data_IF_051875081128
#
_entry.id   IF_051875081128
#
_cell.length_a   1.000
_cell.length_b   1.000
_cell.length_c   1.000
_cell.angle_alpha   90.00
_cell.angle_beta   90.00
_cell.angle_gamma   90.00
#
_symmetry.space_group_name_H-M   'P 1'
#
loop_
_entity.id
_entity.type
_entity.pdbx_description
1 polymer ?
#
# COMPACT_ATOMS: atom_id res chain seq x y z
N UNK A 1 15.90 -7.33 -1.39
CA UNK A 1 16.48 -5.81 -1.22
C UNK A 1 16.06 -4.90 -2.24
N UNK A 2 15.60 -4.79 -3.14
CA UNK A 2 14.58 -4.03 -3.73
C UNK A 2 13.56 -3.56 -3.00
N UNK A 3 12.51 -4.66 -2.89
CA UNK A 3 10.87 -4.49 -2.53
C UNK A 3 10.92 -3.64 -1.48
N UNK A 4 12.27 -3.86 -0.35
CA UNK A 4 11.93 -2.89 0.66
C UNK A 4 12.16 -1.48 0.57
N UNK A 5 13.66 -1.63 -0.05
CA UNK A 5 13.46 0.02 -1.08
C UNK A 5 12.87 0.73 -1.33
N UNK A 6 11.66 -0.36 -2.35
CA UNK A 6 10.89 0.42 -2.72
C UNK A 6 9.31 0.96 -1.47
N UNK A 7 8.85 0.08 -1.50
CA UNK A 7 8.34 0.12 0.33
C UNK A 7 8.38 1.64 0.82
N UNK A 8 9.95 1.46 1.35
CA UNK A 8 10.27 2.63 2.13
C UNK A 8 9.98 4.03 2.01
N UNK A 9 10.51 4.03 0.33
CA UNK A 9 10.47 5.34 -0.48
C UNK A 9 9.56 5.28 -1.17
N UNK A 10 8.40 4.59 -1.37
CA UNK A 10 6.69 5.08 -1.66
C UNK A 10 5.76 5.74 -0.68
N UNK A 11 6.17 4.97 0.55
CA UNK A 11 5.44 5.08 1.92
C UNK A 11 5.82 6.50 2.43
N UNK A 12 7.32 7.00 2.05
CA UNK A 12 7.69 8.48 2.43
C UNK A 12 7.09 9.46 1.69
N UNK A 13 7.20 8.96 0.23
CA UNK A 13 6.54 10.04 -1.12
C UNK A 13 5.08 9.75 -1.16
N UNK A 14 3.90 9.48 -0.55
CA UNK A 14 3.23 9.07 -0.21
C UNK A 14 2.68 9.74 1.00
N UNK A 15 3.10 9.73 2.46
CA UNK A 15 3.26 10.28 3.27
C UNK A 15 3.25 12.15 2.88
N UNK A 16 4.93 12.27 2.20
CA UNK A 16 5.10 13.75 1.77
C UNK A 16 3.62 14.62 0.77
N UNK A 17 3.31 13.77 -0.01
CA UNK A 17 2.29 13.97 -0.38
C UNK A 17 0.84 14.13 -0.07
N UNK A 18 0.54 13.15 1.10
CA UNK A 18 -0.87 13.63 2.10
C UNK A 18 -0.18 14.60 3.20
N UNK A 19 0.34 15.02 3.65
CA UNK A 19 1.31 16.11 4.15
C UNK A 19 1.42 17.12 3.41
N UNK A 20 0.99 17.19 2.34
CA UNK A 20 1.40 18.42 1.63
C UNK A 20 -0.78 18.57 1.18
N UNK A 21 -1.05 17.87 0.95
CA UNK A 21 -2.79 18.05 0.44
C UNK A 21 -3.53 18.34 2.21
N UNK A 22 -3.40 17.40 3.03
CA UNK A 22 -3.92 17.87 4.42
C UNK A 22 -2.48 18.10 5.69
N UNK A 23 -2.13 19.46 5.41
CA UNK A 23 -1.17 19.69 6.62
C UNK A 23 -1.82 19.72 7.94
N UNK A 24 -2.87 19.77 8.04
CA UNK A 24 -3.38 20.11 9.11
C UNK A 24 -4.02 19.15 9.84
N UNK A 25 -3.96 17.85 9.13
CA UNK A 25 -4.34 16.09 9.66
C UNK A 25 -3.13 15.58 10.56
N UNK A 26 -3.28 15.32 11.84
CA UNK A 26 -2.32 14.22 12.78
C UNK A 26 -1.74 13.32 12.08
N UNK A 27 -0.37 13.17 12.90
CA UNK A 27 0.35 12.10 12.18
C UNK A 27 -0.29 10.87 12.60
N UNK A 28 -1.13 10.39 12.93
CA UNK A 28 -2.22 9.01 13.17
C UNK A 28 -2.94 8.75 11.69
N UNK A 29 -3.46 10.14 10.87
CA UNK A 29 -3.61 9.87 9.74
C UNK A 29 -3.20 10.33 8.60
N UNK A 30 -2.16 11.33 8.66
CA UNK A 30 -0.64 11.19 7.54
C UNK A 30 0.03 10.09 7.23
N UNK A 31 0.47 9.51 7.95
CA UNK A 31 1.13 8.07 8.25
C UNK A 31 0.79 7.45 7.69
N UNK A 32 -0.32 6.79 8.06
CA UNK A 32 -0.92 5.28 7.68
C UNK A 32 -1.53 5.27 6.22
N UNK A 33 -2.73 7.00 5.89
CA UNK A 33 -3.04 7.68 5.23
C UNK A 33 -1.97 7.61 3.46
N UNK A 34 -0.88 8.05 3.95
CA UNK A 34 0.38 7.92 3.01
C UNK A 34 1.07 6.71 2.47
N UNK A 35 0.87 5.88 3.56
CA UNK A 35 1.31 4.75 3.36
C UNK A 35 0.27 4.05 1.71
N UNK A 36 -0.78 3.61 2.35
CA UNK A 36 -2.35 3.32 1.51
C UNK A 36 -2.28 3.70 0.07
N UNK A 37 -2.11 5.27 0.13
CA UNK A 37 -2.27 6.29 -1.03
C UNK A 37 -0.96 5.52 -1.74
N UNK A 38 0.50 5.61 -1.05
CA UNK A 38 1.61 5.00 -2.12
C UNK A 38 1.08 3.79 -2.75
N UNK A 39 0.70 2.75 -1.83
CA UNK A 39 0.51 1.52 -2.34
C UNK A 39 -0.43 1.18 -4.04
N UNK A 40 -1.63 1.87 -3.39
CA UNK A 40 -2.42 1.92 -4.36
C UNK A 40 -1.88 3.01 -5.81
N UNK A 41 -1.46 3.70 -6.13
CA UNK A 41 -0.74 4.87 -7.07
C UNK A 41 0.71 3.98 -7.45
N UNK A 42 1.31 3.35 -6.75
CA UNK A 42 2.53 2.67 -7.25
C UNK A 42 2.31 1.24 -8.27
N UNK A 43 1.20 0.63 -7.61
CA UNK A 43 0.54 -0.73 -7.66
C UNK A 43 -0.15 -0.63 -9.37
N UNK A 44 -0.62 0.33 -9.42
CA UNK A 44 -1.23 1.27 -11.09
C UNK A 44 0.02 1.06 -11.48
N UNK A 45 0.65 2.24 -11.53
CA UNK A 45 1.72 2.57 -12.49
C UNK A 45 2.70 1.50 -12.88
N UNK A 46 2.92 0.47 -11.92
CA UNK A 46 3.85 -0.79 -11.65
C UNK A 46 3.14 -1.72 -13.14
N UNK A 47 1.78 -1.59 -12.80
CA UNK A 47 0.59 -2.79 -13.31
C UNK A 47 0.57 -2.18 -15.07
N UNK A 48 0.41 -0.36 -15.39
CA UNK A 48 0.33 0.02 -16.82
C UNK A 48 1.75 0.25 -17.26
N UNK A 49 2.92 0.29 -16.53
CA UNK A 49 4.12 0.21 -17.00
C UNK A 49 4.56 -1.57 -17.51
N UNK A 50 4.25 -2.54 -16.52
CA UNK A 50 4.47 -3.92 -17.17
C UNK A 50 3.68 -4.22 -18.12
N UNK A 51 2.03 -3.78 -18.26
CA UNK A 51 1.23 -4.02 -19.11
C UNK A 51 2.04 -3.93 -20.84
N UNK A 52 2.77 -2.37 -20.97
CA UNK A 52 3.15 -1.83 -21.91
C UNK A 52 4.11 -2.39 -22.13
N UNK A 53 5.28 -2.90 -21.61
CA UNK A 53 6.35 -4.12 -21.98
C UNK A 53 6.38 -5.08 -21.70
N UNK A 54 5.21 -6.12 -21.66
CA UNK A 54 4.79 -7.63 -21.44
C UNK A 54 4.65 -7.96 -22.93
N UNK A 55 5.10 -7.44 -24.09
CA UNK A 55 4.92 -7.79 -25.16
C UNK A 55 6.74 -7.74 -25.92
N UNK A 56 7.20 -6.81 -25.25
CA UNK A 56 8.77 -6.46 -26.08
C UNK A 56 9.74 -7.50 -24.95
N UNK A 57 9.58 -7.61 -23.75
CA UNK A 57 10.53 -7.86 -22.42
C UNK A 57 9.74 -8.60 -21.55
N UNK A 58 8.84 -9.96 -21.71
CA UNK A 58 7.80 -10.43 -20.82
C UNK A 58 8.40 -10.74 -19.45
N UNK A 59 9.51 -11.45 -19.56
CA UNK A 59 10.33 -11.87 -17.99
C UNK A 59 10.81 -10.51 -17.65
N UNK A 60 11.19 -9.28 -17.89
CA UNK A 60 11.97 -7.85 -17.19
C UNK A 60 10.38 -6.96 -17.08
N UNK A 61 9.07 -7.02 -17.51
CA UNK A 61 8.20 -6.34 -17.46
C UNK A 61 7.79 -5.89 -16.38
N UNK A 62 7.91 -6.29 -15.14
CA UNK A 62 6.96 -6.37 -13.53
C UNK A 62 8.39 -5.85 -12.87
N UNK A 63 9.38 -6.01 -13.64
CA UNK A 63 11.07 -5.34 -12.73
C UNK A 63 10.93 -3.55 -13.07
N UNK A 64 10.61 -3.79 -14.61
CA UNK A 64 10.94 -2.00 -15.16
C UNK A 64 9.77 -1.69 -14.11
N UNK A 65 8.54 -2.09 -14.33
CA UNK A 65 7.67 -1.46 -13.64
C UNK A 65 7.78 -0.94 -12.13
N UNK A 66 8.52 -1.72 -11.49
CA UNK A 66 8.88 -1.57 -10.17
C UNK A 66 9.59 -0.45 -9.58
N UNK A 67 10.81 -0.41 -10.89
CA UNK A 67 11.55 -0.04 -10.97
C UNK A 67 11.07 1.86 -11.39
N UNK A 68 10.66 1.99 -12.31
CA UNK A 68 9.70 3.01 -12.75
C UNK A 68 8.94 3.73 -11.55
N UNK A 69 8.21 2.73 -10.88
CA UNK A 69 7.22 3.14 -9.76
C UNK A 69 8.11 3.68 -8.73
N UNK A 70 9.55 3.17 -7.98
CA UNK A 70 10.54 3.58 -7.43
C UNK A 70 10.79 5.06 -7.92
N UNK A 71 11.64 4.98 -8.99
CA UNK A 71 12.31 6.72 -9.39
C UNK A 71 11.22 7.73 -9.64
N UNK A 72 9.99 7.12 -9.88
CA UNK A 72 8.31 8.09 -9.81
C UNK A 72 8.58 8.83 -8.49
N UNK A 73 8.34 7.59 -7.49
CA UNK A 73 8.35 7.95 -5.87
C UNK A 73 9.58 8.74 -5.35
N UNK A 74 10.74 8.59 -5.82
CA UNK A 74 12.30 9.41 -5.63
C UNK A 74 11.45 11.00 -6.02
N UNK A 75 11.21 10.90 -7.26
CA UNK A 75 11.09 12.25 -7.48
C UNK A 75 9.78 12.88 -7.08
N UNK A 76 9.06 12.57 -6.63
CA UNK A 76 8.15 13.17 -5.67
C UNK A 76 8.52 13.25 -4.57
N UNK A 77 9.94 12.44 -4.02
CA UNK A 77 10.08 13.01 -2.31
C UNK A 77 11.31 14.30 -2.79
N UNK A 78 12.08 14.23 -3.93
CA UNK A 78 12.73 15.67 -4.16
C UNK A 78 11.64 16.65 -4.60
N UNK A 79 10.42 16.43 -5.31
CA UNK A 79 9.98 17.76 -5.88
C UNK A 79 8.97 18.56 -4.87
N UNK A 80 8.25 17.25 -3.84
CA UNK A 80 7.41 17.81 -2.52
C UNK A 80 7.57 17.59 -1.39
N UNK A 81 8.46 16.43 -0.93
CA UNK A 81 9.62 16.62 0.21
C UNK A 81 9.68 17.54 0.88
N UNK A 82 11.05 18.29 -0.42
CA UNK A 82 11.47 19.30 0.26
C UNK A 82 10.61 20.42 0.86
N UNK A 83 9.69 19.87 0.14
CA UNK A 83 8.27 21.15 0.55
C UNK A 83 7.75 21.40 1.79
N UNK A 84 7.85 19.57 2.27
CA UNK A 84 6.93 19.45 3.72
C UNK A 84 7.64 20.47 5.20
N UNK A 85 6.87 20.72 5.43
CA UNK A 85 6.79 21.48 6.92
C UNK A 85 7.01 21.03 7.83
N UNK A 86 7.65 20.81 8.88
CA UNK A 86 7.47 19.75 10.27
C UNK A 86 6.20 20.26 10.97
N UNK A 87 4.99 20.12 10.67
CA UNK A 87 4.26 21.17 11.20
C UNK A 87 3.12 19.86 12.17
N UNK A 88 3.08 19.79 13.05
CA UNK A 88 1.81 18.93 13.96
C UNK A 88 2.46 17.66 13.69
N UNK A 89 3.87 17.61 14.19
CA UNK A 89 4.70 16.64 14.32
C UNK A 89 4.64 15.54 15.99
N UNK A 90 3.58 16.20 16.43
CA UNK A 90 3.17 15.52 17.83
C UNK A 90 2.34 14.16 17.94
N UNK A 91 3.09 13.65 18.23
CA UNK A 91 2.41 11.81 18.58
C UNK A 91 1.91 11.67 19.71
N UNK A 92 0.62 11.52 20.00
CA UNK A 92 0.34 11.40 21.44
C UNK A 92 0.80 9.93 22.21
N UNK A 93 1.54 10.11 23.36
CA UNK A 93 1.64 8.78 23.86
C UNK A 93 0.43 7.70 23.41
N UNK A 94 -0.76 7.56 23.73
CA UNK A 94 -1.54 6.93 23.52
C UNK A 94 -1.78 6.42 21.86
N UNK A 95 -1.57 7.26 20.92
CA UNK A 95 -1.06 6.83 19.81
C UNK A 95 -0.26 5.93 19.27
N UNK A 96 0.90 6.09 20.14
CA UNK A 96 2.36 5.45 20.07
C UNK A 96 1.41 3.96 20.33
N UNK A 97 0.78 3.97 21.62
CA UNK A 97 0.47 2.10 22.51
C UNK A 97 -0.60 1.46 21.57
N UNK A 98 -1.63 2.94 20.64
CA UNK A 98 -2.49 2.13 19.76
C UNK A 98 -1.72 1.40 18.58
N UNK A 99 -0.69 2.46 18.01
CA UNK A 99 0.15 1.84 16.98
C UNK A 99 0.73 0.69 16.76
N UNK A 100 1.18 0.44 18.56
CA UNK A 100 2.01 -0.74 18.69
C UNK A 100 0.84 -2.15 18.87
N UNK A 101 -0.08 -1.86 19.87
CA UNK A 101 -1.23 -2.80 19.59
C UNK A 101 -1.73 -3.17 18.68
N UNK A 102 -2.06 -1.97 17.05
CA UNK A 102 -2.25 -2.79 16.01
C UNK A 102 -1.14 -3.83 15.22
N UNK A 103 -0.06 -3.06 15.10
CA UNK A 103 1.09 -4.14 14.81
C UNK A 103 1.29 -5.22 15.39
N UNK A 104 1.20 -5.52 16.61
CA UNK A 104 1.18 -6.92 17.32
C UNK A 104 0.40 -7.21 16.71
N UNK A 105 -1.21 -6.94 16.99
CA UNK A 105 -2.78 -7.74 16.78
C UNK A 105 -2.43 -7.77 15.08
N UNK A 106 -1.79 -7.18 14.19
CA UNK A 106 -1.58 -7.71 12.66
C UNK A 106 -0.82 -8.68 12.05
N UNK A 107 0.60 -8.41 13.23
CA UNK A 107 1.53 -9.64 12.75
C UNK A 107 0.88 -10.73 13.41
N UNK A 108 -0.10 -11.30 14.19
CA UNK A 108 -0.39 -12.12 15.25
C UNK A 108 -1.24 -12.93 13.97
N UNK A 109 -2.37 -11.97 13.61
CA UNK A 109 -3.35 -12.01 12.74
C UNK A 109 -2.41 -12.63 11.24
N UNK A 110 -1.50 -12.39 10.92
CA UNK A 110 -1.13 -12.57 9.39
C UNK A 110 -0.38 -14.42 9.56
N UNK A 111 0.51 -14.40 10.61
CA UNK A 111 1.18 -14.86 11.19
C UNK A 111 0.60 -16.29 10.99
N UNK A 112 -0.60 -16.14 11.86
CA UNK A 112 -1.58 -17.45 11.92
C UNK A 112 -2.17 -17.57 10.78
N UNK A 113 -2.23 -17.21 9.86
CA UNK A 113 -3.10 -17.47 8.41
C UNK A 113 -1.84 -18.17 7.33
N UNK A 114 -0.97 -17.56 7.41
CA UNK A 114 0.40 -17.68 6.19
C UNK A 114 1.85 -17.87 7.51
N UNK A 115 2.17 -18.61 7.78
CA UNK A 115 3.43 -19.20 8.18
C UNK A 115 4.28 -20.00 7.47
N UNK A 116 5.80 -20.19 8.19
CA UNK A 116 6.95 -21.16 8.05
C UNK A 116 7.05 -21.69 9.16
N UNK A 117 6.52 -23.31 8.38
CA UNK A 117 6.91 -24.06 9.46
C UNK A 117 8.02 -25.02 9.03
N UNK A 118 9.22 -25.16 9.50
CA UNK A 118 10.86 -25.90 9.52
C UNK A 118 10.78 -25.96 7.82
N UNK A 119 10.99 -24.62 7.16
CA UNK A 119 10.88 -24.32 5.86
C UNK A 119 9.66 -24.65 5.01
N UNK A 120 8.72 -25.20 5.52
CA UNK A 120 7.42 -25.34 4.68
C UNK A 120 6.40 -24.37 4.52
N UNK A 121 5.86 -23.93 3.79
CA UNK A 121 4.68 -22.73 3.74
C UNK A 121 3.22 -23.35 4.14
N UNK A 122 2.85 -23.08 5.23
CA UNK A 122 1.73 -23.63 6.48
C UNK A 122 0.43 -22.24 5.90
N UNK A 123 -0.47 -23.21 5.40
CA UNK A 123 -1.45 -21.81 5.43
C UNK A 123 -2.74 -22.40 6.73
N UNK A 124 -3.31 -22.12 7.27
CA UNK A 124 -4.61 -22.38 7.99
C UNK A 124 -5.54 -22.58 7.32
N UNK A 125 -6.24 -23.84 7.65
CA UNK A 125 -7.17 -24.42 7.37
C UNK A 125 -8.63 -23.80 7.30
N UNK A 126 -8.78 -22.66 7.38
CA UNK A 126 -9.76 -21.77 7.38
C UNK A 126 -9.93 -21.08 6.46
N UNK A 127 -8.20 -20.68 5.86
CA UNK A 127 -8.22 -20.25 4.30
C UNK A 127 -7.32 -21.07 3.65
N UNK A 128 -7.31 -22.43 3.55
CA UNK A 128 -6.76 -22.96 2.82
C UNK A 128 -6.93 -22.88 0.99
N UNK A 129 -8.31 -22.62 0.98
CA UNK A 129 -9.42 -22.70 -0.24
C UNK A 129 -8.60 -21.92 -1.16
N UNK A 130 -8.87 -20.36 -0.08
CA UNK A 130 -8.48 -19.04 -0.90
C UNK A 130 -6.96 -18.54 -1.10
N UNK A 131 -6.17 -18.95 -0.25
CA UNK A 131 -4.78 -18.65 -0.17
C UNK A 131 -4.23 -19.42 -1.36
N UNK A 132 -4.68 -20.30 -1.66
CA UNK A 132 -4.36 -21.28 -3.43
C UNK A 132 -4.24 -20.57 -4.40
N UNK A 133 -5.53 -20.24 -4.36
CA UNK A 133 -5.97 -18.85 -5.33
C UNK A 133 -5.18 -17.50 -5.50
N UNK A 134 -4.81 -16.78 -4.42
CA UNK A 134 -4.02 -15.74 -3.92
C UNK A 134 -2.42 -16.00 -4.02
N UNK A 135 -2.03 -17.08 -3.62
CA UNK A 135 -0.47 -17.23 -3.85
C UNK A 135 -0.34 -17.84 -5.36
N UNK A 136 -1.23 -18.86 -6.28
CA UNK A 136 -1.17 -18.74 -7.52
C UNK A 136 -1.37 -17.46 -8.46
N UNK A 137 -1.97 -16.62 -8.00
CA UNK A 137 -2.70 -15.57 -8.40
C UNK A 137 -1.12 -14.35 -8.64
N UNK A 138 -0.67 -14.10 -7.26
CA UNK A 138 0.57 -13.54 -7.16
C UNK A 138 1.78 -13.86 -8.26
N UNK A 139 2.12 -15.62 -8.31
CA UNK A 139 3.11 -16.36 -8.96
C UNK A 139 2.84 -15.92 -10.51
N UNK A 140 1.45 -16.37 -11.02
CA UNK A 140 1.63 -15.24 -12.25
C UNK A 140 2.00 -14.21 -12.62
N UNK A 141 1.88 -13.42 -11.68
CA UNK A 141 2.94 -11.81 -12.27
C UNK A 141 4.39 -11.68 -11.61
N UNK A 142 4.42 -13.01 -11.13
CA UNK A 142 6.10 -12.63 -10.58
C UNK A 142 7.32 -13.77 -11.19
N UNK A 143 6.46 -14.51 -11.92
CA UNK A 143 7.25 -15.50 -12.74
C UNK A 143 6.23 -15.74 -13.69
N UNK A 144 5.19 -15.75 -14.41
CA UNK A 144 4.44 -16.08 -15.42
C UNK A 144 4.36 -14.69 -16.52
N UNK A 145 4.58 -13.15 -15.69
CA UNK A 145 4.62 -12.61 -16.57
C UNK A 145 2.71 -12.48 -17.52
N UNK A 146 1.82 -12.56 -16.37
CA UNK A 146 0.27 -12.43 -16.14
C UNK A 146 -0.45 -11.08 -17.05
N UNK A 147 -0.12 -10.99 -18.46
CA UNK A 147 -0.20 -9.30 -18.78
C UNK A 147 -0.58 -10.09 -20.24
N UNK A 148 -2.15 -9.70 -20.77
CA UNK A 148 -3.04 -8.99 -19.75
C UNK A 148 -3.16 -10.41 -18.60
N UNK A 149 -4.03 -9.78 -17.68
CA UNK A 149 -4.53 -10.47 -16.13
C UNK A 149 -5.75 -11.52 -16.75
N UNK A 150 -5.53 -13.35 -16.45
CA UNK A 150 -5.75 -13.97 -16.82
C UNK A 150 -5.87 -14.82 -15.27
N UNK A 151 -6.70 -15.56 -15.02
CA UNK A 151 -7.23 -16.57 -13.81
C UNK A 151 -5.42 -17.40 -14.25
N UNK A 152 -4.97 -17.90 -13.32
CA UNK A 152 -4.09 -18.92 -13.45
C UNK A 152 -4.42 -20.40 -13.59
N UNK A 153 -5.75 -20.46 -13.54
CA UNK A 153 -6.30 -21.88 -13.86
C UNK A 153 -7.13 -22.01 -14.57
N UNK A 154 -7.60 -20.85 -15.51
CA UNK A 154 -8.64 -20.96 -16.44
C UNK A 154 -7.84 -20.29 -18.08
N UNK A 155 -7.03 -20.97 -18.79
CA UNK A 155 -6.47 -20.33 -19.82
C UNK A 155 -7.60 -19.53 -20.95
N UNK A 156 -6.92 -18.25 -21.36
CA UNK A 156 -7.62 -17.27 -21.94
C UNK A 156 -8.78 -16.71 -21.27
N UNK A 157 -9.42 -16.75 -19.96
CA UNK A 157 -9.99 -16.40 -19.42
C UNK A 157 -9.68 -15.19 -18.74
N UNK A 158 -9.94 -13.96 -19.05
CA UNK A 158 -9.78 -12.47 -18.42
C UNK A 158 -10.76 -12.42 -17.03
N UNK A 159 -9.37 -11.94 -16.08
CA UNK A 159 -9.79 -12.23 -14.76
C UNK A 159 -10.83 -11.18 -14.06
N UNK A 160 -12.32 -11.73 -13.58
CA UNK A 160 -13.39 -10.91 -13.34
C UNK A 160 -13.06 -10.65 -11.59
N UNK A 161 -12.45 -11.12 -10.67
CA UNK A 161 -12.24 -11.22 -9.49
C UNK A 161 -10.88 -9.61 -9.58
N UNK A 162 -11.23 -9.21 -7.83
CA UNK A 162 -10.18 -8.44 -7.47
C UNK A 162 -8.69 -8.82 -7.67
N UNK A 163 -7.35 -8.10 -7.90
CA UNK A 163 -6.47 -8.94 -7.78
C UNK A 163 -5.48 -8.04 -7.51
N UNK A 164 -5.67 -6.70 -6.99
CA UNK A 164 -5.03 -5.86 -6.79
C UNK A 164 -3.56 -5.93 -5.89
N UNK A 165 -4.08 -6.83 -4.57
CA UNK A 165 -3.26 -7.27 -3.17
C UNK A 165 -2.81 -8.39 -4.09
N UNK A 166 -3.22 -9.42 -4.85
CA UNK A 166 -2.16 -10.48 -5.62
C UNK A 166 -1.18 -9.80 -6.57
N UNK A 167 -0.95 -8.95 -7.33
CA UNK A 167 -0.67 -8.03 -7.98
C UNK A 167 0.70 -7.54 -7.10
N UNK A 168 0.26 -6.56 -6.30
CA UNK A 168 1.11 -6.16 -5.47
C UNK A 168 2.12 -7.09 -4.50
N UNK A 169 1.40 -8.10 -4.18
CA UNK A 169 2.47 -9.19 -3.84
C UNK A 169 3.53 -9.68 -4.54
N UNK A 170 2.79 -9.97 -5.74
CA UNK A 170 3.79 -10.50 -7.44
C UNK A 170 4.92 -9.77 -7.20
N UNK A 171 4.62 -8.10 -7.39
CA UNK A 171 5.79 -7.16 -7.66
C UNK A 171 6.23 -7.37 -6.60
N UNK A 172 6.20 -7.13 -4.92
CA UNK A 172 7.59 -7.15 -3.69
C UNK A 172 7.57 -8.86 -3.92
N UNK A 173 7.96 -9.78 -4.36
CA UNK A 173 8.22 -11.17 -5.22
C UNK A 173 8.98 -11.17 -5.88
N UNK A 174 8.52 -9.97 -6.70
CA UNK A 174 9.99 -9.37 -7.69
C UNK A 174 11.06 -8.64 -7.56
N UNK A 175 10.80 -8.14 -6.14
CA UNK A 175 11.99 -7.23 -5.53
C UNK A 175 12.48 -8.25 -4.43
N UNK A 176 11.98 -9.22 -4.70
CA UNK A 176 12.85 -10.15 -3.66
C UNK A 176 12.26 -10.65 -2.49
N UNK A 177 10.87 -10.26 -2.26
CA UNK A 177 10.60 -10.97 -0.42
C UNK A 177 10.24 -12.42 -1.13
N UNK A 178 10.06 -13.41 0.05
CA UNK A 178 9.86 -14.28 -0.20
C UNK A 178 7.72 -14.49 -0.31
N UNK A 179 7.13 -15.48 -0.79
CA UNK A 179 5.52 -15.64 -0.70
C UNK A 179 5.28 -14.80 0.75
N UNK A 180 5.91 -15.71 1.56
CA UNK A 180 5.04 -15.24 2.97
C UNK A 180 5.42 -13.41 3.37
N UNK A 181 6.75 -13.03 3.08
CA UNK A 181 6.95 -11.57 3.53
C UNK A 181 6.02 -11.09 2.31
N UNK A 182 5.72 -11.37 1.09
CA UNK A 182 4.71 -10.75 -0.03
C UNK A 182 3.57 -10.63 0.91
N UNK A 183 2.91 -11.16 1.16
CA UNK A 183 1.46 -11.03 1.51
C UNK A 183 1.60 -10.93 3.21
N UNK A 184 2.59 -11.16 4.26
CA UNK A 184 2.25 -10.69 5.66
C UNK A 184 2.84 -9.22 5.66
N UNK A 185 3.78 -8.50 4.93
CA UNK A 185 4.51 -7.57 5.23
C UNK A 185 3.19 -6.33 4.77
N UNK A 186 2.84 -6.41 3.63
CA UNK A 186 1.72 -5.47 3.42
C UNK A 186 0.25 -5.74 4.24
N UNK A 187 -0.41 -6.73 4.56
CA UNK A 187 -1.22 -7.04 5.40
C UNK A 187 -0.67 -6.29 7.01
N UNK A 188 0.24 -6.77 7.21
CA UNK A 188 0.75 -5.98 8.58
C UNK A 188 0.64 -4.61 8.69
N UNK A 189 1.16 -4.01 7.87
CA UNK A 189 1.08 -2.20 7.42
C UNK A 189 0.11 -1.85 7.30
N UNK A 190 -1.20 -2.89 5.95
CA UNK A 190 -2.36 -2.00 5.62
C UNK A 190 -3.60 -2.23 6.54
N UNK A 191 -3.33 -3.38 7.61
CA UNK A 191 -4.49 -3.80 8.16
C UNK A 191 -4.36 -2.80 10.07
N UNK A 192 -2.87 -2.50 10.39
CA UNK A 192 -3.01 -1.63 11.08
C UNK A 192 -2.98 -0.35 10.63
N UNK A 193 -2.55 0.18 9.30
CA UNK A 193 -3.44 1.77 9.09
C UNK A 193 -5.03 2.05 8.62
N UNK A 194 -5.28 0.76 8.29
CA UNK A 194 -7.09 0.88 8.78
C UNK A 194 -7.38 1.26 9.97
N UNK A 195 -6.67 0.38 10.99
CA UNK A 195 -7.09 0.46 12.14
C UNK A 195 -6.95 2.12 12.35
N UNK A 196 -5.87 2.37 12.76
CA UNK A 196 -5.34 3.47 13.11
C UNK A 196 -6.60 4.57 12.21
N UNK A 197 -6.24 5.22 11.00
CA UNK A 197 -7.20 5.70 10.30
C UNK A 197 -8.89 5.54 10.78
N UNK A 198 -9.26 4.51 10.95
CA UNK A 198 -10.68 3.80 11.63
C UNK A 198 -10.43 4.80 13.21
N UNK A 199 -9.99 4.84 13.94
CA UNK A 199 -9.37 5.31 14.89
C UNK A 199 -9.66 6.71 14.89
N UNK A 200 -8.74 7.33 13.74
CA UNK A 200 -9.13 8.95 13.79
C UNK A 200 -10.09 9.03 13.20
N UNK A 201 -11.32 8.82 12.34
CA UNK A 201 -12.58 9.18 12.26
C UNK A 201 -13.30 8.72 13.29
N UNK A 202 -13.23 8.18 14.21
CA UNK A 202 -13.95 7.99 15.16
C UNK A 202 -13.68 8.94 16.09
N UNK A 203 -12.17 9.36 16.66
CA UNK A 203 -12.17 11.14 17.26
C UNK A 203 -12.93 11.66 16.33
N UNK A 204 -12.42 12.34 15.11
CA UNK A 204 -13.35 12.68 14.16
C UNK A 204 -14.90 13.37 14.93
N UNK A 205 -15.62 11.93 14.63
CA UNK A 205 -16.91 11.80 14.59
C UNK A 205 -17.19 12.14 16.13
N UNK A 206 -17.00 11.70 17.20
CA UNK A 206 -16.95 11.86 18.52
C UNK A 206 -16.23 12.08 19.73
N UNK A 207 -15.64 13.01 19.10
CA UNK A 207 -14.75 14.09 20.20
C UNK A 207 -15.55 14.93 21.07
N UNK A 208 -15.59 15.23 21.81
CA UNK A 208 -16.48 16.20 22.32
C UNK A 208 -15.92 17.61 23.54
N UNK A 209 -14.51 17.81 22.82
CA UNK A 209 -13.82 18.65 22.99
C UNK A 209 -13.66 19.70 21.71
N UNK A 210 -14.00 20.92 21.71
CA UNK A 210 -14.29 21.79 20.37
C UNK A 210 -13.00 21.05 19.61
N UNK A 211 -12.98 20.91 18.15
CA UNK A 211 -12.97 20.03 17.41
C UNK A 211 -11.09 21.04 17.14
N UNK A 212 -9.77 20.52 17.13
CA UNK A 212 -8.71 20.95 17.24
C UNK A 212 -9.02 21.76 15.39
N UNK A 213 -9.01 22.50 15.53
CA UNK A 213 -9.52 23.60 14.18
C UNK A 213 -9.52 22.39 12.76
N UNK A 214 -11.18 22.75 12.69
CA UNK A 214 -11.34 21.62 11.99
C UNK A 214 -10.63 21.60 10.35
N UNK A 215 -9.96 20.80 10.22
CA UNK A 215 -8.87 20.78 9.06
C UNK A 215 -9.21 20.30 7.81
N UNK A 216 -11.09 19.55 7.95
CA UNK A 216 -11.85 19.26 6.53
C UNK A 216 -12.96 20.43 6.35
N UNK A 217 -12.71 21.96 7.15
CA UNK A 217 -13.55 22.81 6.87
C UNK A 217 -12.37 24.11 6.51
N UNK A 218 -11.64 23.79 5.00
CA UNK A 218 -10.68 24.17 4.34
C UNK A 218 -11.80 24.92 3.27
N UNK A 219 -11.90 26.46 3.16
CA UNK A 219 -12.93 26.84 2.22
C UNK A 219 -11.79 26.98 0.87
N UNK A 220 -10.88 27.14 0.65
CA UNK A 220 -9.80 26.90 -0.38
C UNK A 220 -9.90 25.94 -0.74
N UNK A 221 -9.45 24.58 -0.64
CA UNK A 221 -8.94 23.05 -1.31
C UNK A 221 -9.34 22.34 -1.93
N UNK A 222 -11.19 22.76 -1.56
CA UNK A 222 -11.78 21.89 -2.63
C UNK A 222 -11.96 23.08 -4.24
N UNK A 223 -12.22 24.31 -3.36
CA UNK A 223 -12.45 25.07 -4.66
C UNK A 223 -11.30 25.04 -5.52
N UNK A 224 -9.87 25.21 -5.06
CA UNK A 224 -8.41 24.85 -5.90
C UNK A 224 -8.78 23.29 -7.01
N UNK A 225 -9.04 22.15 -5.97
CA UNK A 225 -9.15 21.47 -7.26
C UNK A 225 -10.09 21.16 -7.88
N UNK A 226 -11.45 21.76 -7.54
CA UNK A 226 -12.65 21.77 -8.78
C UNK A 226 -11.48 22.63 -9.91
N UNK A 227 -11.30 24.13 -9.79
CA UNK A 227 -10.58 24.76 -10.64
C UNK A 227 -10.10 24.25 -11.63
N UNK A 228 -8.59 22.87 -11.19
CA UNK A 228 -7.52 22.73 -11.85
C UNK A 228 -8.37 21.34 -12.78
N UNK A 229 -9.37 21.20 -11.92
CA UNK A 229 -10.25 19.47 -12.94
C UNK A 229 -10.97 20.49 -13.80
N UNK A 230 -11.54 22.03 -13.97
CA UNK A 230 -11.92 22.34 -15.05
C UNK A 230 -11.03 23.45 -15.72
N UNK A 231 -9.45 23.66 -15.54
CA UNK A 231 -9.25 24.13 -16.60
C UNK A 231 -8.22 22.95 -17.55
#
# INVERSE_FOLDING_TARGET
>A
MLAILFLLVSSLAGFAVLTRLVPQAPMIVRLPGGFLLSVVFTSWTTYVVARIFASSSPEHALKIGLITSLVLSLGVLIVVGRKVRPQGWRIQPVDIALTAIGLLLSYWLMHAHLRNDNGELVVSANTWGDMGLHIALSRSFSVGSNYPTEYPFFAGEPIRYHFGFDFFAGMLQEGGLSVLWSFNLPGILGFTSMMLLTLAIGRLLFSAATPPAKWWHDKGTWVGLIAVALS
#
